data_IF_915426847392
#
_entry.id   IF_915426847392
#
_cell.length_a   1.000
_cell.length_b   1.000
_cell.length_c   1.000
_cell.angle_alpha   90.00
_cell.angle_beta   90.00
_cell.angle_gamma   90.00
#
_symmetry.space_group_name_H-M   'P 1'
#
loop_
_entity.id
_entity.type
_entity.pdbx_description
1 polymer ?
#
# COMPACT_ATOMS: atom_id res chain seq x y z
N UNK A 1 20.76 3.70 -21.65
CA UNK A 1 19.87 4.31 -20.85
C UNK A 1 20.55 5.01 -19.51
N UNK A 2 20.51 6.23 -19.23
CA UNK A 2 20.89 6.59 -18.16
C UNK A 2 20.54 6.50 -16.62
N UNK A 3 20.86 6.44 -15.79
CA UNK A 3 20.93 5.69 -14.06
C UNK A 3 19.39 6.52 -14.09
N UNK A 4 19.14 7.95 -14.37
CA UNK A 4 17.90 8.47 -14.32
C UNK A 4 16.57 7.56 -14.46
N UNK A 5 16.71 7.05 -16.07
CA UNK A 5 15.70 6.20 -16.36
C UNK A 5 15.36 5.25 -16.27
N UNK A 6 16.42 4.62 -15.92
CA UNK A 6 16.21 2.99 -14.67
C UNK A 6 15.27 3.65 -13.50
N UNK A 7 16.16 4.36 -12.41
CA UNK A 7 15.17 4.60 -11.58
C UNK A 7 14.20 4.87 -11.75
N UNK A 8 13.19 6.17 -12.73
CA UNK A 8 12.15 6.26 -13.12
C UNK A 8 11.37 5.12 -13.27
N UNK A 9 11.90 4.09 -13.75
CA UNK A 9 11.20 3.07 -14.40
C UNK A 9 11.03 1.96 -13.44
N UNK A 10 12.04 1.67 -12.48
CA UNK A 10 11.80 1.25 -10.87
C UNK A 10 10.55 1.84 -10.33
N UNK A 11 10.61 3.10 -10.04
CA UNK A 11 9.65 3.64 -9.04
C UNK A 11 8.29 3.86 -9.67
N UNK A 12 8.35 3.90 -10.92
CA UNK A 12 7.05 4.39 -11.94
C UNK A 12 6.30 2.69 -11.45
N UNK A 13 7.10 1.18 -11.83
CA UNK A 13 6.35 0.22 -12.02
C UNK A 13 6.33 -0.61 -10.11
N UNK A 14 7.17 -0.18 -9.83
CA UNK A 14 7.23 -0.30 -8.33
C UNK A 14 5.83 0.50 -7.62
N UNK A 15 5.41 1.42 -7.68
CA UNK A 15 4.38 2.17 -7.05
C UNK A 15 2.79 1.60 -8.48
N UNK A 16 3.09 1.35 -9.63
CA UNK A 16 1.77 0.54 -10.09
C UNK A 16 1.26 -0.21 -9.60
N UNK A 17 2.54 -1.62 -9.09
CA UNK A 17 2.44 -2.92 -8.54
C UNK A 17 1.43 -2.85 -7.21
N UNK A 18 2.07 -1.46 -6.54
CA UNK A 18 1.93 -0.75 -5.07
C UNK A 18 -0.03 -0.68 -5.52
N UNK A 19 -0.30 0.14 -6.25
CA UNK A 19 -1.59 0.71 -6.65
C UNK A 19 -2.89 -0.32 -7.03
N UNK A 20 -2.05 -1.43 -7.59
CA UNK A 20 -2.61 -2.14 -8.31
C UNK A 20 -3.06 -3.60 -7.09
N UNK A 21 -1.72 -3.97 -6.20
CA UNK A 21 -2.19 -4.50 -4.87
C UNK A 21 -3.56 -4.03 -3.60
N UNK A 22 -3.47 -2.53 -3.59
CA UNK A 22 -4.31 -2.06 -3.10
C UNK A 22 -5.62 -1.94 -3.66
N UNK A 23 -5.85 -1.65 -5.00
CA UNK A 23 -6.99 -1.71 -5.13
C UNK A 23 -7.55 -2.89 -5.44
N UNK A 24 -6.93 -4.19 -5.86
CA UNK A 24 -7.66 -5.55 -5.73
C UNK A 24 -7.74 -6.02 -4.31
N UNK A 25 -7.70 -5.46 -3.40
CA UNK A 25 -7.77 -5.50 -1.99
C UNK A 25 -8.93 -4.80 -1.62
N UNK A 26 -8.88 -3.43 -2.02
CA UNK A 26 -10.17 -2.46 -1.84
C UNK A 26 -11.32 -2.92 -2.71
N UNK A 27 -10.92 -3.42 -3.50
CA UNK A 27 -12.51 -3.36 -4.57
C UNK A 27 -12.58 -5.07 -4.87
N UNK A 28 -11.70 -5.48 -5.25
CA UNK A 28 -11.85 -7.38 -5.31
C UNK A 28 -11.95 -7.91 -4.30
N UNK A 29 -11.13 -7.97 -3.21
CA UNK A 29 -11.48 -9.03 -1.67
C UNK A 29 -12.42 -8.69 -0.76
N UNK A 30 -13.03 -7.27 -0.91
CA UNK A 30 -13.37 -6.58 0.29
C UNK A 30 -14.65 -7.47 0.51
N UNK A 31 -15.17 -7.46 -0.71
CA UNK A 31 -16.43 -7.96 -1.05
C UNK A 31 -16.69 -9.39 -0.63
N UNK A 32 -16.06 -10.01 -1.04
CA UNK A 32 -16.32 -11.84 -0.85
C UNK A 32 -15.74 -12.14 0.27
N UNK A 33 -14.70 -11.40 1.01
CA UNK A 33 -14.55 -11.86 2.05
C UNK A 33 -15.34 -11.48 2.87
N UNK A 34 -16.20 -10.53 2.96
CA UNK A 34 -17.38 -9.78 3.54
C UNK A 34 -18.63 -10.64 3.61
N UNK A 35 -18.52 -11.40 3.00
CA UNK A 35 -19.57 -12.58 2.55
C UNK A 35 -19.46 -14.11 3.50
N UNK A 36 -18.09 -14.28 4.01
CA UNK A 36 -17.86 -15.37 4.50
C UNK A 36 -18.36 -14.93 5.86
N UNK A 37 -18.81 -16.66 6.97
CA UNK A 37 -18.89 -16.61 8.29
C UNK A 37 -17.67 -16.40 8.65
N UNK A 38 -18.13 -15.99 10.41
CA UNK A 38 -16.79 -15.30 10.94
C UNK A 38 -15.46 -16.30 10.85
N UNK A 39 -15.53 -17.33 11.09
CA UNK A 39 -14.39 -18.39 11.37
C UNK A 39 -13.82 -18.20 10.18
N UNK A 40 -13.93 -19.17 8.33
CA UNK A 40 -13.69 -18.80 7.50
C UNK A 40 -13.02 -17.16 7.03
N UNK A 41 -14.03 -16.02 7.68
CA UNK A 41 -13.21 -14.79 7.38
C UNK A 41 -11.88 -14.46 8.28
N UNK A 42 -11.57 -14.85 9.32
CA UNK A 42 -10.37 -14.37 10.22
C UNK A 42 -9.63 -15.02 9.64
N UNK A 43 -9.88 -16.90 9.40
CA UNK A 43 -8.77 -17.71 8.76
C UNK A 43 -8.18 -16.76 7.33
N UNK A 44 -8.96 -16.62 6.46
CA UNK A 44 -8.85 -15.78 5.18
C UNK A 44 -7.95 -14.55 5.65
N UNK A 45 -8.33 -13.76 6.07
CA UNK A 45 -7.04 -12.43 6.58
C UNK A 45 -6.29 -12.65 7.40
N UNK A 46 -5.95 -13.56 8.26
CA UNK A 46 -4.81 -13.87 8.96
C UNK A 46 -3.92 -14.54 8.02
N UNK A 47 -3.98 -15.63 6.62
CA UNK A 47 -3.05 -15.95 5.32
C UNK A 47 -3.10 -14.61 5.19
N UNK A 48 -3.98 -13.36 4.65
CA UNK A 48 -3.48 -12.75 3.72
C UNK A 48 -2.77 -11.86 4.19
N UNK A 49 -2.65 -11.18 5.82
CA UNK A 49 -1.71 -10.71 6.61
C UNK A 49 -0.65 -11.12 6.32
N UNK A 50 -0.15 -12.75 7.07
CA UNK A 50 0.87 -13.14 6.40
C UNK A 50 1.78 -13.12 5.24
N UNK A 51 0.84 -13.08 4.08
CA UNK A 51 1.70 -12.85 2.79
C UNK A 51 2.04 -11.68 3.06
N UNK A 52 1.02 -10.71 2.83
CA UNK A 52 1.02 -9.01 2.52
C UNK A 52 2.20 -8.52 3.37
N UNK A 53 2.20 -9.21 4.38
CA UNK A 53 3.48 -7.85 5.42
C UNK A 53 4.90 -8.03 4.74
N UNK A 54 5.40 -9.28 4.02
CA UNK A 54 6.14 -9.34 3.50
C UNK A 54 6.28 -9.06 1.99
N UNK A 55 5.35 -9.42 1.54
CA UNK A 55 5.56 -8.48 -0.42
C UNK A 55 5.12 -7.37 -0.20
N UNK A 56 4.43 -6.95 0.41
CA UNK A 56 3.78 -5.01 0.28
C UNK A 56 5.19 -4.37 1.01
N UNK A 57 6.33 -4.66 2.34
CA UNK A 57 7.49 -4.16 2.28
C UNK A 57 8.37 -3.98 0.45
N UNK A 58 8.21 -5.56 0.33
CA UNK A 58 9.59 -6.16 -0.41
C UNK A 58 9.23 -5.42 -2.03
N UNK A 59 7.83 -4.73 -1.69
CA UNK A 59 7.63 -3.67 -3.11
C UNK A 59 8.13 -2.29 -2.81
N UNK A 60 7.60 -1.80 -2.01
CA UNK A 60 7.55 -0.26 -1.18
C UNK A 60 9.12 0.10 -1.21
N UNK A 61 10.23 -0.76 -0.53
CA UNK A 61 11.75 -0.37 0.02
C UNK A 61 12.11 0.07 -1.57
N UNK A 62 12.14 -0.38 -2.71
CA UNK A 62 12.97 -0.69 -3.62
C UNK A 62 12.00 0.57 -4.42
N UNK A 63 10.52 0.95 -4.43
CA UNK A 63 9.52 1.95 -5.37
C UNK A 63 10.24 3.59 -4.14
N UNK A 64 10.42 3.61 -2.94
CA UNK A 64 10.38 4.48 -2.36
C UNK A 64 12.22 4.81 -2.31
N UNK A 65 12.94 3.86 -2.11
CA UNK A 65 14.40 4.42 -2.59
C UNK A 65 14.60 4.93 -3.94
N UNK A 66 14.10 4.29 -4.99
CA UNK A 66 14.23 4.43 -6.19
C UNK A 66 13.46 5.91 -6.77
N UNK A 67 12.07 6.12 -6.08
CA UNK A 67 11.81 7.36 -6.60
C UNK A 67 12.50 8.99 -5.70
N UNK A 68 13.63 8.13 -4.53
CA UNK A 68 14.11 9.76 -4.14
C UNK A 68 15.35 9.72 -5.39
N UNK A 69 16.05 8.46 -5.10
CA UNK A 69 17.03 8.38 -5.97
C UNK A 69 16.61 9.24 -7.53
N UNK A 70 15.82 8.77 -8.03
CA UNK A 70 15.58 9.85 -9.64
C UNK A 70 15.31 11.01 -9.20
N UNK A 71 14.82 11.95 -8.05
CA UNK A 71 14.42 12.75 -8.06
C UNK A 71 15.78 13.89 -7.75
N UNK A 72 16.75 12.72 -6.67
CA UNK A 72 17.91 13.49 -6.77
C UNK A 72 18.84 13.54 -7.93
N UNK A 73 19.25 12.46 -8.97
CA UNK A 73 19.81 12.71 -10.22
C UNK A 73 19.18 13.46 -11.12
N UNK A 74 17.84 13.58 -11.38
CA UNK A 74 17.47 14.53 -11.99
C UNK A 74 17.65 16.19 -11.97
N UNK A 75 17.28 16.00 -10.82
CA UNK A 75 17.37 17.76 -10.22
C UNK A 75 16.50 17.96 -10.05
N UNK A 76 16.41 19.74 -10.78
CA UNK A 76 15.09 20.65 -10.78
C UNK A 76 14.63 20.87 -11.86
N UNK A 77 14.12 19.98 -12.54
CA UNK A 77 13.41 19.39 -13.82
C UNK A 77 11.73 20.15 -13.79
N UNK A 78 11.46 19.97 -14.90
CA UNK A 78 9.84 20.30 -15.14
C UNK A 78 8.75 18.97 -13.89
N UNK A 79 9.71 17.45 -13.74
CA UNK A 79 9.10 16.70 -12.92
C UNK A 79 9.25 16.65 -11.37
N UNK A 80 10.15 17.76 -11.07
CA UNK A 80 10.49 17.92 -9.84
C UNK A 80 9.22 17.64 -8.63
N UNK A 81 8.18 18.85 -9.06
CA UNK A 81 7.30 19.09 -8.15
C UNK A 81 5.73 17.34 -7.86
N UNK A 82 6.14 17.57 -9.19
CA UNK A 82 5.25 15.80 -9.09
C UNK A 82 6.10 14.40 -8.68
N UNK A 83 7.53 14.52 -8.73
CA UNK A 83 8.20 13.30 -7.99
C UNK A 83 8.25 13.42 -6.57
N UNK A 84 8.48 14.92 -5.98
CA UNK A 84 8.24 15.68 -4.60
C UNK A 84 6.83 14.76 -3.77
N UNK A 85 5.55 15.19 -4.67
CA UNK A 85 4.35 15.31 -4.19
C UNK A 85 3.97 13.30 -4.23
N UNK A 86 4.62 12.73 -4.68
CA UNK A 86 4.94 11.06 -5.07
C UNK A 86 5.03 10.92 -3.43
N UNK A 87 6.86 10.93 -3.33
CA UNK A 87 7.08 10.69 -2.32
C UNK A 87 6.06 11.03 -0.91
N UNK A 88 5.75 12.23 -1.20
CA UNK A 88 5.14 12.77 0.23
C UNK A 88 3.69 11.77 0.53
N UNK A 89 3.02 11.11 -0.70
CA UNK A 89 2.16 10.51 -1.28
C UNK A 89 2.47 8.88 -0.61
N UNK A 90 3.40 8.46 -0.89
CA UNK A 90 4.22 7.39 -0.38
C UNK A 90 4.72 7.20 1.49
N UNK A 91 5.04 8.60 1.57
CA UNK A 91 5.30 8.79 3.39
C UNK A 91 3.82 9.09 4.23
N UNK A 92 3.04 9.60 3.46
CA UNK A 92 1.59 9.63 4.32
C UNK A 92 0.76 8.24 4.38
N UNK A 93 0.51 7.25 2.84
CA UNK A 93 0.76 5.85 2.85
C UNK A 93 1.25 4.76 3.95
N UNK A 94 2.96 5.10 4.13
CA UNK A 94 3.32 4.15 5.43
C UNK A 94 2.85 4.73 6.44
N UNK A 95 2.89 5.56 6.95
CA UNK A 95 2.09 6.27 8.22
C UNK A 95 0.98 5.72 8.73
N UNK A 96 0.33 6.28 7.64
CA UNK A 96 -1.24 5.45 8.31
C UNK A 96 -1.07 3.82 8.05
N UNK A 97 -0.36 3.31 7.11
CA UNK A 97 0.07 1.71 7.66
C UNK A 97 0.64 1.64 9.18
N UNK A 98 1.71 1.93 9.12
CA UNK A 98 2.24 1.57 10.26
C UNK A 98 1.50 1.95 11.77
N UNK A 99 0.88 3.15 11.83
CA UNK A 99 -0.12 3.39 12.82
C UNK A 99 -1.35 3.25 13.07
N UNK A 100 -1.62 2.82 12.02
CA UNK A 100 -3.66 2.61 11.57
C UNK A 100 -3.47 0.95 11.35
N UNK A 101 -2.89 0.61 10.46
CA UNK A 101 -3.23 -0.80 9.83
C UNK A 101 -2.56 -1.85 10.17
N UNK A 102 -0.99 -1.65 10.87
CA UNK A 102 -0.45 -3.05 11.56
C UNK A 102 -0.85 -3.14 12.80
N UNK A 103 -1.24 -2.51 13.22
CA UNK A 103 -1.81 -2.76 14.45
C UNK A 103 -3.29 -3.97 15.38
N UNK A 104 -3.91 -3.02 13.84
CA UNK A 104 -4.96 -4.23 13.69
C UNK A 104 -4.52 -5.35 13.14
N UNK A 105 -3.68 -5.58 12.15
CA UNK A 105 -3.65 -6.67 11.49
C UNK A 105 -2.23 -7.81 12.56
N UNK A 106 -1.63 -7.38 13.42
CA UNK A 106 -1.18 -7.62 14.60
C UNK A 106 -2.03 -8.06 15.58
N UNK A 107 -3.20 -7.93 16.24
CA UNK A 107 -4.05 -7.94 16.98
C UNK A 107 -5.21 -9.51 15.96
N UNK A 108 -5.41 -9.08 14.64
CA UNK A 108 -5.86 -10.04 13.94
C UNK A 108 -5.38 -11.27 14.11
N UNK A 109 -3.75 -11.37 13.93
CA UNK A 109 -3.08 -13.01 14.07
C UNK A 109 -3.15 -13.49 15.22
N UNK A 110 -3.47 -13.23 16.16
CA UNK A 110 -3.48 -13.35 17.64
C UNK A 110 -4.93 -14.06 17.88
N UNK A 111 -5.97 -13.80 17.09
CA UNK A 111 -7.25 -13.96 17.38
C UNK A 111 -7.76 -15.10 16.74
N UNK A 112 -8.69 -16.32 17.98
CA UNK A 112 -9.39 -17.60 17.93
C UNK A 112 -10.41 -17.19 16.58
N UNK A 113 -10.26 -18.57 15.50
CA UNK A 113 -10.99 -18.04 14.67
C UNK A 113 -12.64 -18.59 14.98
N UNK A 114 -12.87 -19.20 16.01
CA UNK A 114 -13.93 -20.12 16.76
C UNK A 114 -14.18 -18.72 17.35
N UNK A 115 -13.79 -18.40 18.28
CA UNK A 115 -14.30 -17.63 19.28
C UNK A 115 -13.16 -16.14 19.59
N UNK A 116 -13.31 -15.19 18.34
CA UNK A 116 -12.88 -13.72 18.27
C UNK A 116 -13.31 -12.82 19.65
N UNK A 117 -12.69 -11.84 19.56
CA UNK A 117 -12.88 -10.81 20.48
C UNK A 117 -14.26 -9.97 19.89
N UNK A 118 -15.32 -9.63 21.03
CA UNK A 118 -16.47 -8.90 20.35
C UNK A 118 -16.05 -8.08 19.80
N UNK A 119 -15.15 -7.41 19.66
CA UNK A 119 -15.06 -6.12 18.99
C UNK A 119 -14.32 -6.38 17.64
N UNK A 120 -14.23 -7.46 17.23
CA UNK A 120 -13.22 -7.63 16.17
C UNK A 120 -14.09 -7.06 14.74
N UNK A 121 -15.63 -6.89 14.72
CA UNK A 121 -16.06 -6.52 13.35
C UNK A 121 -16.08 -4.74 12.98
N UNK A 122 -16.31 -4.26 14.61
CA UNK A 122 -15.32 -2.97 14.47
C UNK A 122 -13.86 -2.45 14.04
N UNK A 123 -12.88 -3.50 14.73
CA UNK A 123 -11.65 -3.70 14.18
C UNK A 123 -11.33 -3.41 12.43
N UNK A 124 -12.05 -4.78 11.94
CA UNK A 124 -11.91 -4.71 10.75
C UNK A 124 -12.71 -3.59 10.21
N UNK A 125 -13.90 -2.88 10.38
CA UNK A 125 -14.40 -2.05 9.81
C UNK A 125 -13.63 -0.58 9.81
N UNK A 126 -12.51 -0.51 11.17
CA UNK A 126 -11.89 0.74 11.31
C UNK A 126 -10.67 0.36 9.78
N UNK A 127 -10.20 -0.65 9.99
CA UNK A 127 -9.18 -1.58 8.79
C UNK A 127 -9.16 -1.11 7.60
N UNK A 128 -10.25 -1.70 7.04
CA UNK A 128 -11.12 -0.91 6.09
C UNK A 128 -11.44 0.10 5.76
N UNK A 129 -11.85 1.25 6.35
CA UNK A 129 -11.10 2.67 5.95
C UNK A 129 -10.25 3.12 6.01
N UNK A 130 -9.15 2.60 6.54
CA UNK A 130 -7.71 2.76 6.86
C UNK A 130 -7.13 2.32 5.38
N UNK A 131 -7.77 1.27 4.95
CA UNK A 131 -7.31 0.66 3.63
C UNK A 131 -8.17 1.72 2.18
N UNK A 132 -9.25 2.17 2.35
CA UNK A 132 -10.00 3.05 1.49
C UNK A 132 -8.34 4.02 1.42
N UNK A 133 -7.95 5.31 2.67
CA UNK A 133 -6.71 5.85 2.24
C UNK A 133 -5.46 5.33 1.94
N UNK A 134 -5.24 4.66 2.31
CA UNK A 134 -4.14 3.76 1.60
C UNK A 134 -4.21 3.03 -0.11
N UNK A 135 -5.18 3.21 -0.05
CA UNK A 135 -5.42 3.10 -2.11
C UNK A 135 -5.28 4.12 -2.43
N UNK A 136 -6.15 4.94 -2.27
CA UNK A 136 -6.04 6.42 -3.09
C UNK A 136 -4.73 7.08 -3.16
N UNK A 137 -4.12 7.06 -1.66
CA UNK A 137 -3.08 7.56 -1.73
C UNK A 137 -1.47 6.56 -3.02
N UNK A 138 -1.89 5.76 -2.82
CA UNK A 138 -0.85 4.35 -3.46
C UNK A 138 -1.28 4.88 -5.14
N UNK A 139 -2.39 4.91 -5.76
CA UNK A 139 -3.14 5.03 -6.68
C UNK A 139 -2.60 6.31 -7.10
N UNK A 140 -3.25 7.57 -6.59
CA UNK A 140 -2.01 8.92 -6.19
C UNK A 140 -0.72 9.19 -6.38
N UNK A 141 0.15 8.16 -5.93
CA UNK A 141 2.12 8.01 -5.62
C UNK A 141 2.22 7.60 -7.49
N UNK A 142 1.42 6.41 -7.60
CA UNK A 142 1.27 6.07 -9.03
C UNK A 142 1.63 6.94 -10.26
N UNK A 143 0.14 7.72 -10.12
CA UNK A 143 0.08 8.81 -11.11
C UNK A 143 0.86 9.90 -11.06
N UNK A 144 1.53 10.56 -10.05
CA UNK A 144 2.25 11.67 -9.94
C UNK A 144 3.77 11.03 -10.22
N UNK A 145 4.07 10.07 -9.88
CA UNK A 145 5.26 9.68 -10.49
C UNK A 145 5.33 9.47 -12.01
N UNK A 146 4.39 8.41 -12.62
CA UNK A 146 4.14 8.36 -14.19
C UNK A 146 4.17 9.73 -14.98
N UNK A 147 3.60 10.82 -14.65
CA UNK A 147 3.39 12.17 -14.95
C UNK A 147 4.67 12.64 -14.44
N UNK A 148 5.22 12.49 -13.82
CA UNK A 148 6.54 13.62 -13.48
C UNK A 148 7.81 12.72 -14.01
N UNK A 149 7.27 11.53 -15.03
CA UNK A 149 8.08 10.86 -15.91
C UNK A 149 8.42 11.29 -17.30
N UNK A 150 6.87 11.59 -17.48
CA UNK A 150 6.63 12.44 -18.80
C UNK A 150 6.75 13.86 -19.06
N UNK A 151 7.18 14.40 -17.81
CA UNK A 151 7.43 15.89 -17.42
C UNK A 151 9.03 16.44 -18.23
#
# INVERSE_FOLDING_TARGET
MGAGAVLGFISVFGAGLLAGEELVIRYGVRGPLGRLDQEPHIRMRQGLIRTLRILVPAILAPTLLSAVAVTVVDGADGGLALRCAAILALLAWVTVTLRGTVPINEAALDWDPAAPPGNWRALVDRWENLNFVRAWLAIGAFALLLAGLLS
#
